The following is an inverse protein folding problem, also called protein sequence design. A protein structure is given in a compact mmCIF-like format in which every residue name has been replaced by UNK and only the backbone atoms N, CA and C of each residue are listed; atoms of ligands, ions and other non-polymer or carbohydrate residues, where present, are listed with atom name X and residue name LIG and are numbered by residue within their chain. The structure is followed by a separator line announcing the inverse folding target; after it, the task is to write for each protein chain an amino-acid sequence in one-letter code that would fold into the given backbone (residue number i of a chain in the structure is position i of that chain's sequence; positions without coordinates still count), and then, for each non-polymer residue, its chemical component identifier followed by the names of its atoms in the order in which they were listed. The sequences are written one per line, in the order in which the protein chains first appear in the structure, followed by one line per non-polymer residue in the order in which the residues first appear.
data_IF_779801993190
#
_entry.id   IF_779801993190
#
_cell.length_a   1.000
_cell.length_b   1.000
_cell.length_c   1.000
_cell.angle_alpha   90.00
_cell.angle_beta   90.00
_cell.angle_gamma   90.00
#
_symmetry.space_group_name_H-M   'P 1'
#
loop_
_entity.id
_entity.type
_entity.pdbx_description
1 polymer ?
#
# COMPACT_ATOMS: atom_id res chain seq x y z
N UNK A 1 -16.35 -28.93 38.85
CA UNK A 1 -16.32 -28.94 37.89
C UNK A 1 -15.50 -27.58 37.13
N UNK A 2 -14.09 -28.24 36.86
CA UNK A 2 -13.69 -26.68 36.24
C UNK A 2 -13.65 -26.38 34.54
N UNK A 3 -13.87 -25.14 34.83
CA UNK A 3 -13.45 -24.80 33.42
C UNK A 3 -12.59 -25.05 32.36
N UNK A 4 -13.30 -25.73 31.69
CA UNK A 4 -12.57 -25.81 30.28
C UNK A 4 -12.44 -24.91 29.13
N UNK A 5 -13.36 -23.83 29.44
CA UNK A 5 -13.22 -22.42 28.56
C UNK A 5 -12.23 -21.76 28.54
N UNK A 6 -10.78 -21.92 29.32
CA UNK A 6 -10.50 -20.71 29.59
C UNK A 6 -8.88 -21.05 28.82
N UNK A 7 -8.43 -22.07 28.30
CA UNK A 7 -7.34 -22.80 27.76
C UNK A 7 -7.50 -22.77 26.05
N UNK A 8 -9.30 -22.69 25.76
CA UNK A 8 -9.00 -22.48 24.37
C UNK A 8 -9.58 -21.19 24.17
N UNK A 9 -9.37 -20.14 24.35
CA UNK A 9 -9.44 -18.76 24.58
C UNK A 9 -8.17 -18.16 24.87
N UNK A 10 -7.21 -18.57 25.39
CA UNK A 10 -5.66 -18.25 25.30
C UNK A 10 -4.88 -18.80 23.99
N UNK A 11 -4.93 -20.07 23.78
CA UNK A 11 -4.45 -20.75 22.98
C UNK A 11 -4.27 -19.75 22.03
N UNK A 12 -5.90 -19.61 21.17
CA UNK A 12 -6.42 -18.58 20.24
C UNK A 12 -5.69 -17.41 20.10
N UNK A 13 -5.38 -16.76 21.31
CA UNK A 13 -4.92 -15.68 21.40
C UNK A 13 -3.59 -15.58 20.93
N UNK A 14 -2.95 -16.66 21.17
CA UNK A 14 -1.36 -16.78 20.79
C UNK A 14 -1.10 -17.46 19.66
N UNK A 15 -2.32 -17.35 19.15
CA UNK A 15 -1.83 -17.84 17.60
C UNK A 15 -2.68 -16.90 16.76
N UNK A 16 -3.70 -16.27 17.48
CA UNK A 16 -4.08 -14.94 16.79
C UNK A 16 -3.26 -14.02 16.77
N UNK A 17 -2.18 -13.74 17.25
CA UNK A 17 -1.20 -13.35 17.42
C UNK A 17 0.05 -13.06 15.96
N UNK A 18 0.23 -14.21 15.90
CA UNK A 18 1.57 -14.00 15.09
C UNK A 18 0.75 -13.56 13.43
N UNK A 19 -0.88 -14.33 12.93
CA UNK A 19 -1.03 -13.88 12.13
C UNK A 19 -1.80 -12.24 11.69
N UNK A 20 -2.04 -11.99 13.08
CA UNK A 20 -1.97 -10.62 13.09
C UNK A 20 -1.01 -9.38 13.14
N UNK A 21 0.48 -9.84 13.50
CA UNK A 21 1.39 -9.17 13.13
C UNK A 21 1.64 -9.48 11.68
N UNK A 22 2.16 -10.46 11.32
CA UNK A 22 2.43 -10.44 9.77
C UNK A 22 1.18 -9.95 8.85
N UNK A 23 -0.08 -9.87 8.95
CA UNK A 23 -1.22 -8.73 8.38
C UNK A 23 -0.60 -7.51 8.23
N UNK A 24 -0.10 -7.11 9.40
CA UNK A 24 0.33 -5.62 9.51
C UNK A 24 1.38 -5.12 8.99
N UNK A 25 2.47 -6.12 9.23
CA UNK A 25 3.60 -6.04 8.15
C UNK A 25 3.08 -6.54 7.13
N UNK A 26 2.26 -6.84 6.26
CA UNK A 26 1.79 -7.19 4.93
C UNK A 26 1.37 -5.73 4.57
N UNK A 27 0.81 -4.93 5.48
CA UNK A 27 0.12 -3.90 5.34
C UNK A 27 1.14 -2.68 5.04
N UNK A 28 1.79 -2.92 6.13
CA UNK A 28 2.97 -1.89 5.81
C UNK A 28 4.11 -2.05 4.45
N UNK A 29 4.06 -3.29 3.98
CA UNK A 29 4.86 -3.26 2.77
C UNK A 29 4.27 -3.27 1.75
N UNK A 30 2.98 -3.11 1.05
CA UNK A 30 2.00 -2.56 0.69
C UNK A 30 1.73 -1.64 0.69
N UNK A 31 1.77 -0.32 1.63
CA UNK A 31 1.95 1.06 1.36
C UNK A 31 3.43 1.80 1.06
N UNK A 32 4.69 0.63 1.47
CA UNK A 32 6.04 1.09 0.64
C UNK A 32 6.26 0.74 -0.34
N UNK A 33 5.17 -0.25 -1.13
CA UNK A 33 5.77 -0.36 -2.28
C UNK A 33 4.21 0.58 -3.35
N UNK A 34 3.22 0.89 -2.56
CA UNK A 34 2.30 2.03 -3.51
C UNK A 34 3.70 3.40 -3.52
N UNK A 35 4.01 3.72 -2.52
CA UNK A 35 4.88 4.98 -2.14
C UNK A 35 5.96 4.94 -3.26
N UNK A 36 6.84 3.56 -3.18
CA UNK A 36 7.56 3.03 -4.25
C UNK A 36 7.26 3.68 -5.27
N UNK A 37 5.99 2.98 -5.79
CA UNK A 37 5.32 2.95 -7.18
C UNK A 37 5.26 4.69 -7.56
N UNK A 38 4.60 5.49 -6.71
CA UNK A 38 4.68 6.76 -6.60
C UNK A 38 5.55 7.70 -7.49
N UNK A 39 7.17 7.41 -6.43
CA UNK A 39 8.01 8.26 -6.19
C UNK A 39 8.68 7.61 -7.53
N UNK A 40 8.27 6.44 -8.42
CA UNK A 40 9.41 5.57 -8.78
C UNK A 40 9.58 6.48 -10.33
N UNK A 41 10.93 6.67 -10.12
CA UNK A 41 11.08 7.75 -11.50
C UNK A 41 10.87 6.39 -12.97
N UNK A 42 10.48 5.27 -13.06
CA UNK A 42 10.36 4.51 -14.19
C UNK A 42 9.13 3.84 -13.88
N UNK A 43 7.99 4.20 -14.93
CA UNK A 43 7.17 3.42 -14.60
C UNK A 43 7.23 2.73 -15.97
N UNK A 44 7.33 3.17 -17.70
CA UNK A 44 7.84 2.73 -18.55
C UNK A 44 9.46 2.99 -18.86
N UNK A 45 9.97 2.39 -19.79
CA UNK A 45 11.18 2.34 -19.97
C UNK A 45 11.68 2.31 -21.54
N UNK A 46 11.86 2.60 -22.57
CA UNK A 46 12.51 2.36 -23.44
C UNK A 46 14.10 2.67 -23.61
N UNK A 47 14.69 1.48 -23.87
CA UNK A 47 15.99 2.02 -24.42
C UNK A 47 16.36 3.12 -24.23
N UNK A 48 17.41 3.75 -23.20
CA UNK A 48 17.88 5.37 -23.13
C UNK A 48 17.25 6.35 -23.64
N UNK A 49 15.70 6.39 -24.27
CA UNK A 49 15.41 7.36 -25.09
C UNK A 49 14.47 7.91 -24.86
N UNK A 50 13.74 7.03 -24.16
CA UNK A 50 12.73 7.40 -23.50
C UNK A 50 12.53 6.77 -22.02
N UNK A 51 11.96 7.81 -20.69
CA UNK A 51 11.23 7.21 -19.74
C UNK A 51 9.61 7.95 -19.51
N UNK A 52 9.52 7.39 -19.09
CA UNK A 52 8.25 7.29 -18.17
C UNK A 52 7.76 7.47 -16.86
N UNK A 53 7.73 8.51 -16.18
CA UNK A 53 6.85 8.31 -14.48
C UNK A 53 5.54 9.09 -14.40
N UNK A 54 4.78 8.62 -13.55
CA UNK A 54 4.14 9.34 -13.22
C UNK A 54 3.05 10.89 -13.54
N UNK A 55 4.54 11.40 -13.07
CA UNK A 55 4.67 12.78 -13.01
C UNK A 55 5.67 13.97 -14.34
N UNK A 56 6.22 12.87 -14.65
CA UNK A 56 7.16 13.56 -15.92
C UNK A 56 7.08 12.61 -17.10
N UNK A 57 7.48 12.93 -18.44
CA UNK A 57 8.15 12.20 -19.54
C UNK A 57 9.03 12.80 -19.73
N UNK A 58 9.90 12.01 -20.18
CA UNK A 58 11.67 12.77 -20.35
C UNK A 58 11.51 11.84 -21.77
N UNK A 59 12.08 12.17 -23.31
CA UNK A 59 12.42 11.90 -24.33
C UNK A 59 13.61 12.71 -24.86
N UNK A 60 14.66 11.58 -25.52
CA UNK A 60 16.03 12.34 -25.46
C UNK A 60 15.40 12.24 -27.10
N UNK A 61 15.31 13.37 -28.18
CA UNK A 61 15.02 13.36 -29.26
C UNK A 61 16.24 13.00 -30.03
N UNK A 62 16.44 12.01 -31.72
CA UNK A 62 17.35 11.70 -32.10
C UNK A 62 18.43 12.67 -32.59
N UNK A 63 18.31 13.77 -32.55
CA UNK A 63 18.79 14.95 -33.17
C UNK A 63 19.76 15.70 -31.81
N UNK A 64 19.16 15.54 -30.72
CA UNK A 64 19.42 16.36 -29.47
C UNK A 64 20.69 16.03 -28.40
N UNK A 65 21.23 16.27 -27.86
CA UNK A 65 22.16 15.64 -26.71
C UNK A 65 21.19 15.99 -25.54
N UNK A 66 20.29 16.56 -25.41
CA UNK A 66 19.46 17.05 -24.00
C UNK A 66 18.59 16.00 -24.28
N UNK A 67 17.54 16.21 -22.77
CA UNK A 67 16.68 15.44 -22.27
C UNK A 67 15.59 16.42 -22.39
N UNK A 68 14.48 16.38 -22.93
CA UNK A 68 13.32 16.91 -22.89
C UNK A 68 12.40 16.45 -21.80
N UNK A 69 12.31 17.07 -21.22
CA UNK A 69 11.16 16.67 -19.95
C UNK A 69 9.70 17.19 -19.97
N UNK A 70 8.71 16.79 -19.89
CA UNK A 70 7.68 17.22 -19.93
C UNK A 70 6.63 16.49 -19.03
N UNK A 71 6.02 17.36 -18.56
CA UNK A 71 4.38 17.14 -17.19
C UNK A 71 3.93 16.48 -17.74
N UNK A 72 3.70 14.84 -17.53
CA UNK A 72 2.51 13.81 -17.68
C UNK A 72 1.39 14.16 -17.16
N UNK A 73 0.79 14.85 -16.59
CA UNK A 73 -0.14 15.92 -15.91
C UNK A 73 -1.19 16.40 -16.99
N UNK A 74 -1.25 15.59 -18.70
CA UNK A 74 -2.23 16.24 -19.47
C UNK A 74 -2.65 14.56 -20.19
N UNK A 75 -2.14 13.72 -19.75
CA UNK A 75 -2.80 12.21 -20.17
C UNK A 75 -3.77 11.81 -19.09
N UNK A 76 -5.10 11.34 -19.54
CA UNK A 76 -6.56 11.32 -18.75
C UNK A 76 -5.84 9.91 -17.70
N UNK A 77 -4.89 9.24 -18.50
CA UNK A 77 -4.99 7.51 -17.77
C UNK A 77 -3.72 7.61 -16.76
N UNK A 78 -2.79 8.47 -17.07
CA UNK A 78 -1.78 8.97 -15.96
C UNK A 78 -2.73 9.67 -14.63
N UNK A 79 -3.45 10.33 -15.07
CA UNK A 79 -4.09 11.19 -13.76
C UNK A 79 -4.98 10.20 -13.01
N UNK A 80 -5.99 9.25 -14.13
CA UNK A 80 -6.42 8.40 -13.59
C UNK A 80 -6.00 7.08 -12.08
N UNK A 81 -4.74 6.95 -12.61
CA UNK A 81 -3.41 5.52 -12.45
C UNK A 81 -3.22 6.19 -11.19
N UNK A 82 -3.01 7.71 -10.86
CA UNK A 82 -2.30 8.58 -9.84
C UNK A 82 -3.41 8.77 -8.78
N UNK A 83 -4.57 9.04 -9.29
CA UNK A 83 -5.92 9.09 -8.41
C UNK A 83 -5.97 7.18 -7.84
N UNK A 84 -6.19 6.30 -8.53
CA UNK A 84 -6.30 5.10 -7.88
C UNK A 84 -5.02 4.48 -7.44
N UNK A 85 -3.51 4.79 -7.14
CA UNK A 85 -2.54 4.89 -6.24
C UNK A 85 -2.56 5.60 -5.10
N UNK A 86 -2.98 7.00 -4.81
CA UNK A 86 -3.21 7.95 -3.87
C UNK A 86 -4.40 7.63 -3.00
N UNK A 87 -5.87 6.97 -3.64
CA UNK A 87 -6.74 7.11 -2.65
C UNK A 87 -6.41 5.22 -2.08
N UNK A 88 -5.94 4.40 -3.19
CA UNK A 88 -5.44 2.93 -2.66
C UNK A 88 -4.34 2.99 -0.81
N UNK A 89 -3.22 3.74 -1.46
CA UNK A 89 -2.48 4.48 -0.42
C UNK A 89 -2.93 4.72 1.04
N UNK A 90 -3.82 5.52 0.56
CA UNK A 90 -5.09 6.36 1.45
C UNK A 90 -5.98 5.70 2.52
N UNK A 91 -6.36 4.22 1.92
CA UNK A 91 -7.36 3.07 2.18
C UNK A 91 -6.08 2.52 2.99
N UNK A 92 -5.01 1.81 2.40
CA UNK A 92 -3.92 0.93 3.47
C UNK A 92 -3.73 1.51 4.67
N UNK A 93 -3.33 3.07 4.90
CA UNK A 93 -2.67 4.11 5.90
C UNK A 93 -3.29 3.59 6.78
N UNK A 94 -5.02 4.60 6.47
CA UNK A 94 -6.22 4.03 7.43
C UNK A 94 -6.21 2.49 7.96
N UNK A 95 -6.40 1.49 7.01
CA UNK A 95 -5.93 0.42 7.95
C UNK A 95 -5.08 -0.11 9.14
N UNK A 96 -4.13 0.97 8.48
CA UNK A 96 -2.48 0.08 9.03
C UNK A 96 -3.13 1.22 10.62
N UNK A 97 -2.83 2.31 10.58
CA UNK A 97 -3.73 3.00 11.98
C UNK A 97 -4.53 2.60 12.88
N UNK A 98 -5.94 1.76 12.26
CA UNK A 98 -6.19 1.18 13.01
C UNK A 98 -5.73 -0.32 13.47
N UNK A 99 -5.30 -1.01 12.66
CA UNK A 99 -4.41 -2.09 13.15
C UNK A 99 -3.65 -1.97 14.23
N UNK A 100 -2.68 -0.82 13.89
CA UNK A 100 -2.03 -0.73 14.95
C UNK A 100 -2.49 0.19 16.32
N UNK A 101 -3.65 1.32 16.46
CA UNK A 101 -4.54 1.24 17.83
C UNK A 101 -4.94 0.15 18.38
N UNK A 102 -5.27 -0.98 17.37
CA UNK A 102 -6.09 -1.80 18.02
C UNK A 102 -5.06 -3.22 18.53
N UNK A 103 -4.30 -2.96 18.26
CA UNK A 103 -2.86 -3.90 18.72
C UNK A 103 -2.49 -2.69 20.36
N UNK A 104 -1.83 -1.45 20.19
CA UNK A 104 -1.42 -0.49 21.50
C UNK A 104 -2.43 -0.77 22.16
N UNK A 105 -3.92 -0.55 22.10
CA UNK A 105 -5.10 -0.87 23.09
C UNK A 105 -5.70 -2.00 23.64
N UNK A 106 -5.10 -3.01 22.88
CA UNK A 106 -5.15 -4.54 23.91
C UNK A 106 -6.43 -4.99 23.52
N UNK A 107 -7.32 -4.12 22.14
CA UNK A 107 -8.59 -4.50 22.18
C UNK A 107 -9.04 -6.16 22.00
N UNK A 108 -9.83 -6.49 22.68
CA UNK A 108 -10.27 -8.27 22.33
C UNK A 108 -11.40 -7.84 21.33
N UNK A 109 -11.10 -8.12 20.08
CA UNK A 109 -12.15 -8.90 19.17
C UNK A 109 -12.65 -8.07 18.50
N UNK A 110 -13.16 -6.95 18.00
CA UNK A 110 -14.10 -6.47 17.47
C UNK A 110 -13.71 -5.97 15.79
N UNK A 111 -12.38 -5.08 15.77
CA UNK A 111 -11.91 -4.35 14.96
C UNK A 111 -11.20 -5.23 13.37
N UNK A 112 -11.16 -6.71 13.10
CA UNK A 112 -10.88 -7.18 12.26
C UNK A 112 -11.67 -7.54 10.66
N UNK A 113 -12.47 -7.54 10.99
CA UNK A 113 -13.51 -7.44 10.13
C UNK A 113 -13.47 -6.30 9.19
N UNK A 114 -13.72 -5.10 9.46
CA UNK A 114 -13.92 -3.82 9.46
C UNK A 114 -12.41 -3.70 8.22
N UNK A 115 -10.89 -4.04 9.06
CA UNK A 115 -10.01 -3.99 8.61
C UNK A 115 -9.82 -4.54 7.11
N UNK A 116 -9.98 -6.15 7.46
CA UNK A 116 -10.03 -6.71 5.97
C UNK A 116 -10.67 -6.15 5.02
N UNK A 117 -11.73 -6.01 5.10
CA UNK A 117 -12.97 -5.44 4.15
C UNK A 117 -12.13 -4.12 3.58
N UNK A 118 -11.87 -3.01 4.36
CA UNK A 118 -11.08 -1.84 3.64
C UNK A 118 -9.68 -2.37 3.18
N UNK A 119 -9.00 -3.89 3.44
CA UNK A 119 -7.79 -4.02 2.49
C UNK A 119 -8.04 -5.01 1.14
N UNK A 120 -9.50 -5.43 1.56
CA UNK A 120 -10.08 -6.10 -0.17
C UNK A 120 -10.65 -5.08 -1.18
N UNK A 121 -10.94 -3.87 -0.27
CA UNK A 121 -10.99 -2.44 -1.09
C UNK A 121 -10.76 -1.41 -1.68
N UNK A 122 -8.76 -1.60 -0.80
CA UNK A 122 -7.83 -1.35 -1.35
C UNK A 122 -6.96 -1.91 -2.60
#
# INVERSE_FOLDING_TARGET
MASAGSGMEEVRVSVLTPLKLVGLVCIFLALCLDLGAVLSPAWVTADHQYYLSLWESCRKPGNLDSWLCESTLHSDWQIATLALLLGGAAIILIAFLVGLISICVGSRRRFYRPVAVMLFAA
#
